data_IF_961043357975
#
_entry.id   IF_961043357975
#
_cell.length_a   1.000
_cell.length_b   1.000
_cell.length_c   1.000
_cell.angle_alpha   90.00
_cell.angle_beta   90.00
_cell.angle_gamma   90.00
#
_symmetry.space_group_name_H-M   'P 1'
#
loop_
_entity.id
_entity.type
_entity.pdbx_description
1 polymer ?
#
# COMPACT_ATOMS: atom_id res chain seq x y z
N UNK A 1 -21.48 11.55 -16.68
CA UNK A 1 -22.17 12.42 -15.51
C UNK A 1 -22.96 11.25 -15.06
N UNK A 2 -24.06 10.23 -15.51
CA UNK A 2 -24.78 9.27 -14.87
C UNK A 2 -23.48 8.01 -14.18
N UNK A 3 -22.59 7.89 -14.80
CA UNK A 3 -21.98 6.68 -14.25
C UNK A 3 -21.36 6.89 -12.44
N UNK A 4 -20.78 8.42 -12.44
CA UNK A 4 -20.01 8.82 -11.08
C UNK A 4 -20.88 8.85 -10.37
N UNK A 5 -22.38 8.99 -10.42
CA UNK A 5 -23.66 8.54 -9.61
C UNK A 5 -23.41 7.49 -8.46
N UNK A 6 -23.63 6.50 -9.94
CA UNK A 6 -23.73 4.92 -9.26
C UNK A 6 -22.70 4.56 -8.37
N UNK A 7 -21.16 5.36 -8.49
CA UNK A 7 -19.91 4.63 -7.72
C UNK A 7 -20.71 4.55 -6.07
N UNK A 8 -21.20 6.04 -5.94
CA UNK A 8 -22.02 6.14 -4.55
C UNK A 8 -22.79 5.29 -4.05
N UNK A 9 -23.73 4.74 -4.92
CA UNK A 9 -24.92 4.32 -4.45
C UNK A 9 -24.70 2.81 -3.87
N UNK A 10 -25.23 2.64 -2.38
CA UNK A 10 -25.16 1.75 -2.19
C UNK A 10 -26.28 0.15 -2.26
N UNK A 11 -25.77 0.35 -3.74
CA UNK A 11 -26.61 -1.07 -4.44
C UNK A 11 -25.48 -2.17 -4.34
N UNK A 12 -25.59 -2.95 -4.39
CA UNK A 12 -25.22 -4.46 -4.40
C UNK A 12 -23.91 -5.04 -5.48
N UNK A 13 -24.96 -4.39 -6.48
CA UNK A 13 -23.14 -4.50 -7.69
C UNK A 13 -22.32 -3.34 -7.77
N UNK A 14 -22.14 -2.34 -7.00
CA UNK A 14 -21.37 -1.32 -6.21
C UNK A 14 -20.76 -1.74 -5.55
N UNK A 15 -21.09 -2.69 -4.29
CA UNK A 15 -20.51 -3.14 -3.12
C UNK A 15 -19.24 -4.17 -3.74
N UNK A 16 -20.32 -5.40 -5.12
CA UNK A 16 -19.41 -6.15 -5.41
C UNK A 16 -18.23 -5.58 -6.20
N UNK A 17 -18.10 -4.43 -6.72
CA UNK A 17 -17.02 -3.83 -7.49
C UNK A 17 -16.14 -2.87 -6.59
N UNK A 18 -16.57 -2.96 -5.67
CA UNK A 18 -15.25 -2.27 -4.70
C UNK A 18 -14.76 -2.88 -3.98
N UNK A 19 -15.28 -4.49 -3.56
CA UNK A 19 -14.83 -5.43 -2.70
C UNK A 19 -13.67 -6.15 -4.00
N UNK A 20 -13.89 -6.41 -5.12
CA UNK A 20 -13.05 -6.77 -6.14
C UNK A 20 -11.80 -5.47 -6.01
N UNK A 21 -12.43 -4.37 -6.34
CA UNK A 21 -11.07 -3.00 -6.43
C UNK A 21 -10.04 -3.37 -4.80
N UNK A 22 -10.70 -3.75 -3.43
CA UNK A 22 -10.26 -3.70 -2.47
C UNK A 22 -9.22 -5.19 -2.89
N UNK A 23 -9.34 -5.99 -3.40
CA UNK A 23 -8.73 -7.14 -3.20
C UNK A 23 -7.38 -7.21 -4.05
N UNK A 24 -7.61 -6.42 -5.21
CA UNK A 24 -6.62 -6.34 -6.31
C UNK A 24 -5.72 -4.99 -5.21
N UNK A 25 -5.75 -3.73 -4.51
CA UNK A 25 -5.30 -3.20 -3.72
C UNK A 25 -4.76 -4.16 -2.32
N UNK A 26 -4.88 -5.49 -2.00
CA UNK A 26 -4.38 -6.10 -1.22
C UNK A 26 -3.71 -7.04 -1.77
N UNK A 27 -4.06 -7.42 -3.24
CA UNK A 27 -2.30 -8.63 -4.04
C UNK A 27 -1.48 -7.36 -4.52
N UNK A 28 -1.92 -6.03 -4.84
CA UNK A 28 -0.77 -5.05 -4.59
C UNK A 28 -0.14 -4.86 -3.80
N UNK A 29 -0.33 -4.46 -2.17
CA UNK A 29 0.17 -4.76 -0.95
C UNK A 29 1.05 -5.82 -0.91
N UNK A 30 0.96 -6.99 -1.40
CA UNK A 30 1.04 -8.33 -1.10
C UNK A 30 2.57 -8.65 -2.08
N UNK A 31 2.55 -8.27 -3.27
CA UNK A 31 3.62 -7.83 -4.25
C UNK A 31 4.40 -6.80 -4.28
N UNK A 32 4.07 -5.85 -3.28
CA UNK A 32 4.99 -4.66 -3.28
C UNK A 32 5.83 -5.23 -1.38
N UNK A 33 5.49 -6.05 -0.94
CA UNK A 33 6.26 -6.51 0.34
C UNK A 33 6.80 -7.55 -0.22
N UNK A 34 6.57 -8.47 -1.25
CA UNK A 34 7.65 -9.27 -1.80
C UNK A 34 8.63 -8.76 -2.31
N UNK A 35 8.34 -7.49 -3.16
CA UNK A 35 9.30 -7.21 -4.04
C UNK A 35 10.45 -6.15 -3.50
N UNK A 36 9.89 -5.96 -1.87
CA UNK A 36 10.96 -4.96 -1.30
C UNK A 36 11.94 -5.99 -0.56
N UNK A 37 11.27 -7.56 -0.09
CA UNK A 37 12.46 -8.17 0.33
C UNK A 37 13.23 -8.54 -0.47
N UNK A 38 12.65 -9.13 -1.87
CA UNK A 38 14.01 -9.39 -2.87
C UNK A 38 14.54 -8.07 -2.66
N UNK A 39 14.40 -6.68 -2.80
CA UNK A 39 15.57 -5.85 -2.66
C UNK A 39 16.07 -6.14 -1.62
N UNK A 40 15.86 -6.31 -0.56
CA UNK A 40 16.16 -6.46 1.20
C UNK A 40 17.63 -7.38 0.77
N UNK A 41 17.10 -8.81 0.21
CA UNK A 41 18.38 -9.44 0.28
C UNK A 41 19.09 -9.48 -0.98
N UNK A 42 19.15 -9.08 -2.04
CA UNK A 42 19.46 -8.22 -2.91
C UNK A 42 20.89 -7.40 -2.08
N UNK A 43 20.63 -6.71 -1.22
CA UNK A 43 21.61 -5.42 -0.76
C UNK A 43 21.75 -5.90 -0.03
N UNK A 44 21.83 -7.10 1.22
CA UNK A 44 22.23 -7.75 2.09
C UNK A 44 23.69 -8.51 1.43
N UNK A 45 23.17 -9.12 0.22
CA UNK A 45 23.99 -9.94 -0.41
C UNK A 45 24.98 -8.96 -0.84
N UNK A 46 25.50 -8.02 -1.67
CA UNK A 46 25.70 -6.73 -1.86
C UNK A 46 26.60 -6.62 -1.62
N UNK A 47 26.05 -5.69 -0.26
CA UNK A 47 26.68 -5.82 1.10
C UNK A 47 27.68 -6.70 1.83
N UNK A 48 27.67 -8.10 1.65
CA UNK A 48 28.54 -9.01 2.10
C UNK A 48 29.38 -9.09 1.01
N UNK A 49 29.42 -8.97 -0.55
CA UNK A 49 30.16 -8.91 -1.59
C UNK A 49 31.15 -7.79 -1.68
N UNK A 50 30.70 -6.84 -0.85
CA UNK A 50 31.12 -5.57 -0.62
C UNK A 50 32.37 -5.43 0.40
N UNK A 51 31.96 -6.32 1.62
CA UNK A 51 32.62 -6.68 2.70
C UNK A 51 34.02 -7.38 2.39
N UNK A 52 33.98 -8.37 1.72
CA UNK A 52 34.61 -9.52 1.23
C UNK A 52 35.93 -8.71 0.01
N UNK A 53 35.21 -7.58 -0.98
CA UNK A 53 36.42 -7.06 -1.36
C UNK A 53 37.26 -6.62 -0.52
N UNK A 54 36.50 -5.36 0.92
CA UNK A 54 37.41 -4.79 1.37
C UNK A 54 38.23 -5.70 1.87
N UNK A 55 38.15 -7.01 2.76
CA UNK A 55 39.20 -8.00 2.97
C UNK A 55 40.15 -8.16 1.99
N UNK A 56 39.53 -8.15 1.30
CA UNK A 56 40.72 -8.50 -0.12
C UNK A 56 41.69 -7.64 -0.25
N UNK A 57 41.19 -6.43 -0.63
CA UNK A 57 42.02 -4.86 -0.25
C UNK A 57 42.68 -5.09 0.28
N UNK A 58 42.76 -5.54 1.93
CA UNK A 58 43.34 -5.19 2.68
C UNK A 58 44.62 -6.24 2.74
N UNK A 59 44.16 -7.64 2.29
CA UNK A 59 45.32 -8.67 1.92
C UNK A 59 45.65 -8.06 1.19
N UNK A 60 46.01 -7.78 -0.02
CA UNK A 60 47.10 -6.87 -1.02
C UNK A 60 48.07 -6.14 -0.29
N UNK A 61 47.67 -5.11 0.06
CA UNK A 61 47.84 -3.43 1.40
C UNK A 61 48.64 -4.86 2.28
N UNK A 62 48.80 -5.37 3.17
CA UNK A 62 49.18 -6.19 4.05
C UNK A 62 50.31 -6.89 3.62
N UNK A 63 50.17 -7.69 2.63
CA UNK A 63 51.24 -8.51 1.54
C UNK A 63 51.96 -7.73 0.83
N UNK A 64 52.37 -6.18 0.60
CA UNK A 64 53.21 -5.42 0.32
C UNK A 64 54.01 -5.11 1.21
N UNK A 65 54.16 -4.44 2.59
CA UNK A 65 55.05 -4.29 3.52
C UNK A 65 55.74 -2.61 2.55
N UNK A 66 54.78 -1.95 2.09
CA UNK A 66 55.19 -0.93 1.09
C UNK A 66 55.49 -0.65 -0.57
N UNK A 67 55.46 -2.29 -0.78
CA UNK A 67 55.86 -2.52 -2.34
C UNK A 67 54.50 -2.15 -3.38
N UNK A 68 54.88 -0.66 -3.89
CA UNK A 68 54.11 0.11 -4.91
C UNK A 68 53.29 -0.71 -6.22
N UNK A 69 53.76 -1.56 -6.50
CA UNK A 69 53.34 -3.04 -7.54
C UNK A 69 51.87 -2.96 -7.46
N UNK A 70 51.23 -3.20 -6.32
CA UNK A 70 49.75 -3.61 -5.96
C UNK A 70 48.86 -2.66 -5.41
N UNK A 71 49.58 -1.08 -5.52
CA UNK A 71 48.42 -0.05 -5.42
C UNK A 71 47.56 -0.28 -6.11
N UNK A 72 47.85 -0.27 -7.40
CA UNK A 72 46.43 -0.31 -8.66
C UNK A 72 45.59 -0.79 -8.30
N UNK A 73 45.53 -2.42 -7.78
CA UNK A 73 44.34 -3.61 -7.68
C UNK A 73 43.83 -3.20 -6.43
N UNK A 74 44.03 -2.51 -5.61
CA UNK A 74 44.01 -2.10 -3.93
C UNK A 74 42.86 -0.75 -4.77
N UNK A 75 43.53 -0.23 -5.09
CA UNK A 75 42.47 1.14 -5.93
C UNK A 75 41.43 0.45 -6.75
N UNK A 76 41.57 -0.02 -7.29
CA UNK A 76 40.24 -0.51 -8.14
C UNK A 76 39.32 -1.72 -7.22
N UNK A 77 39.36 -1.88 -5.99
CA UNK A 77 38.97 -2.61 -5.28
C UNK A 77 37.55 -2.01 -4.43
N UNK A 78 38.86 -0.84 -3.72
CA UNK A 78 38.32 0.40 -2.90
C UNK A 78 37.22 1.21 -3.91
N UNK A 79 37.33 1.10 -5.66
CA UNK A 79 36.13 2.06 -6.35
C UNK A 79 35.08 1.44 -5.95
N UNK A 80 35.19 0.21 -6.78
CA UNK A 80 34.26 -0.54 -6.91
C UNK A 80 33.48 -0.87 -5.66
N UNK A 81 33.69 -1.49 -4.67
CA UNK A 81 33.41 -1.22 -3.58
C UNK A 81 32.49 -0.48 -3.23
N UNK A 82 32.84 1.31 -3.16
CA UNK A 82 32.58 2.20 -2.98
C UNK A 82 31.07 2.60 -4.22
N UNK A 83 31.35 2.18 -5.16
CA UNK A 83 30.20 2.69 -6.11
C UNK A 83 29.11 1.08 -6.00
N UNK A 84 29.37 0.41 -5.04
CA UNK A 84 28.36 -0.75 -5.08
C UNK A 84 27.23 -0.27 -4.07
N UNK A 85 28.56 0.33 -2.89
CA UNK A 85 27.59 0.47 -1.77
C UNK A 85 26.92 1.58 -1.83
N UNK A 86 27.28 2.81 -2.40
CA UNK A 86 26.41 4.21 -2.95
C UNK A 86 24.93 3.18 -3.78
N UNK A 87 25.27 2.26 -4.56
CA UNK A 87 24.15 2.02 -5.29
C UNK A 87 23.19 1.10 -4.07
N UNK A 88 23.73 0.69 -3.54
CA UNK A 88 22.71 -0.26 -2.20
C UNK A 88 22.09 0.52 -1.38
N UNK A 89 22.37 1.51 -1.34
CA UNK A 89 21.99 3.03 -0.45
C UNK A 89 20.75 3.15 -1.58
N UNK A 90 21.09 3.91 -2.58
CA UNK A 90 20.60 4.18 -3.68
C UNK A 90 19.43 3.38 -4.09
N UNK A 91 19.52 2.33 -4.05
CA UNK A 91 18.33 1.44 -3.47
C UNK A 91 17.02 1.19 -2.18
N UNK A 92 18.11 1.21 -1.19
CA UNK A 92 17.24 1.95 -0.30
C UNK A 92 16.36 3.09 0.03
N UNK A 93 16.60 4.23 -0.28
CA UNK A 93 16.36 5.61 -0.31
C UNK A 93 15.29 5.62 -1.20
N UNK A 94 15.39 5.14 -2.52
CA UNK A 94 14.81 5.83 -3.33
C UNK A 94 13.83 4.13 -3.94
N UNK A 95 14.10 3.11 -3.52
CA UNK A 95 12.90 2.11 -4.04
C UNK A 95 12.02 1.63 -2.58
N UNK A 96 13.08 1.37 -1.72
CA UNK A 96 12.27 0.48 -0.38
C UNK A 96 12.04 1.73 0.45
N UNK A 97 12.12 2.86 0.19
CA UNK A 97 11.47 3.67 1.16
C UNK A 97 10.38 4.12 0.67
N UNK A 98 10.18 4.48 -0.56
CA UNK A 98 9.15 4.90 -1.27
C UNK A 98 7.89 3.97 -1.20
N UNK A 99 8.14 2.81 -1.18
CA UNK A 99 7.24 1.68 -1.54
C UNK A 99 6.63 1.55 0.03
N UNK A 100 7.72 1.60 0.78
CA UNK A 100 7.14 1.17 2.01
C UNK A 100 5.87 2.61 2.96
N UNK A 101 6.56 3.55 2.44
CA UNK A 101 5.85 5.10 2.77
C UNK A 101 4.39 4.40 1.97
N UNK A 102 4.17 4.29 0.89
CA UNK A 102 2.99 4.15 0.18
C UNK A 102 1.67 3.10 0.64
N UNK A 103 2.81 1.54 0.71
CA UNK A 103 2.08 0.56 1.54
C UNK A 103 1.08 1.23 3.03
N UNK A 104 1.97 1.89 3.50
CA UNK A 104 1.84 2.47 5.54
C UNK A 104 0.99 3.69 5.22
N UNK A 105 0.84 4.33 4.15
CA UNK A 105 -0.20 5.97 3.89
C UNK A 105 -1.41 5.33 3.46
N UNK A 106 -1.09 4.64 1.98
CA UNK A 106 -2.30 4.91 1.50
C UNK A 106 -3.08 3.53 1.50
N UNK A 107 -2.17 2.16 0.76
CA UNK A 107 -2.59 1.13 1.19
C UNK A 107 -3.37 0.67 1.98
N UNK A 108 -3.14 0.64 3.08
CA UNK A 108 -3.47 0.55 4.30
C UNK A 108 -4.53 1.19 4.65
N UNK A 109 -4.62 2.62 4.43
CA UNK A 109 -5.74 3.47 4.30
C UNK A 109 -7.06 3.17 3.81
N UNK A 110 -6.54 2.46 2.66
CA UNK A 110 -7.61 2.24 1.39
C UNK A 110 -8.15 0.32 2.40
N UNK A 111 -7.67 -0.15 2.86
CA UNK A 111 -7.89 -1.30 3.53
C UNK A 111 -9.20 -1.07 4.65
N UNK A 112 -8.38 -0.21 5.56
CA UNK A 112 -8.74 0.40 6.76
C UNK A 112 -10.83 0.76 6.23
N UNK A 113 -10.55 1.99 5.38
CA UNK A 113 -11.95 2.29 4.77
C UNK A 113 -12.95 1.36 4.21
N UNK A 114 -12.21 0.57 3.67
CA UNK A 114 -13.15 -0.89 3.18
C UNK A 114 -13.73 -1.25 4.24
N UNK A 115 -12.94 -1.65 5.22
CA UNK A 115 -13.48 -2.32 6.50
C UNK A 115 -14.17 -1.62 7.25
N UNK A 116 -14.33 -0.12 7.51
CA UNK A 116 -15.39 0.29 7.97
C UNK A 116 -16.54 0.61 7.22
N UNK A 117 -16.65 0.75 6.22
CA UNK A 117 -17.76 1.12 4.75
C UNK A 117 -18.25 -0.33 4.77
N UNK A 118 -17.61 -1.33 4.74
CA UNK A 118 -18.58 -3.07 4.88
C UNK A 118 -19.58 -2.87 6.01
N UNK A 119 -18.88 -2.80 7.12
CA UNK A 119 -19.45 -2.35 8.85
C UNK A 119 -20.90 -1.64 8.66
N UNK A 120 -20.00 0.13 8.10
CA UNK A 120 -21.26 0.53 8.01
C UNK A 120 -22.53 0.30 7.20
N UNK A 121 -22.42 -0.57 6.17
CA UNK A 121 -23.49 -1.08 4.99
C UNK A 121 -23.96 -2.09 5.77
N UNK A 122 -23.36 -2.96 6.24
CA UNK A 122 -24.27 -3.85 7.01
C UNK A 122 -24.90 -3.80 8.20
N UNK A 123 -24.94 -2.83 8.76
CA UNK A 123 -25.43 -1.97 10.05
C UNK A 123 -27.24 -1.22 9.15
N UNK A 124 -26.46 -0.59 8.37
CA UNK A 124 -27.76 -0.05 7.05
C UNK A 124 -28.53 -1.38 6.99
N UNK A 125 -28.07 -2.47 6.15
CA UNK A 125 -28.91 -3.81 5.98
C UNK A 125 -30.13 -4.31 7.11
N UNK A 126 -28.95 -4.27 8.24
CA UNK A 126 -30.08 -4.74 9.51
C UNK A 126 -31.34 -3.56 10.03
N UNK A 127 -30.58 -2.14 9.80
CA UNK A 127 -31.50 -1.32 10.24
C UNK A 127 -33.18 -1.44 9.67
N UNK A 128 -32.28 -1.81 8.21
CA UNK A 128 -33.51 -1.46 7.20
C UNK A 128 -34.24 -3.01 7.26
N UNK A 129 -33.56 -3.70 7.01
CA UNK A 129 -34.57 -4.78 7.33
C UNK A 129 -35.23 -4.93 8.51
N UNK A 130 -35.16 -4.23 10.46
CA UNK A 130 -36.00 -4.05 11.16
C UNK A 130 -36.99 -3.06 10.71
N UNK A 131 -36.61 -1.85 9.78
CA UNK A 131 -38.01 -1.35 9.73
C UNK A 131 -38.75 -1.69 8.19
N UNK A 132 -38.02 -2.54 7.12
CA UNK A 132 -39.46 -3.05 6.75
C UNK A 132 -39.98 -3.97 7.18
N UNK A 133 -39.69 -4.58 8.05
CA UNK A 133 -40.45 -5.73 8.65
C UNK A 133 -41.41 -5.09 9.65
N UNK A 134 -41.46 -4.12 9.61
CA UNK A 134 -42.77 -3.03 10.77
C UNK A 134 -44.33 -3.64 9.87
N UNK A 135 -45.12 -4.28 10.63
CA UNK A 135 -46.52 -4.81 9.98
C UNK A 135 -47.18 -2.83 9.72
N UNK A 136 -47.78 -2.86 8.75
CA UNK A 136 -48.70 -1.60 8.38
C UNK A 136 -49.78 -1.41 9.68
N UNK A 137 -50.05 -2.39 10.06
CA UNK A 137 -50.92 -2.12 11.39
C UNK A 137 -50.27 -2.03 12.60
N UNK A 138 -49.31 -1.84 13.02
CA UNK A 138 -48.70 -1.77 14.17
C UNK A 138 -47.55 -0.59 14.02
N UNK A 139 -47.61 0.23 13.17
CA UNK A 139 -47.15 1.45 12.87
C UNK A 139 -48.12 2.84 13.72
N UNK A 140 -47.33 2.65 15.06
CA UNK A 140 -48.00 3.99 15.83
C UNK A 140 -47.00 5.19 15.39
N UNK A 141 -47.37 6.22 14.94
CA UNK A 141 -46.61 7.34 14.15
C UNK A 141 -45.34 7.79 15.30
N UNK A 142 -45.25 8.13 16.51
CA UNK A 142 -44.27 7.97 17.59
C UNK A 142 -42.82 7.34 17.12
N UNK A 143 -43.14 6.10 17.50
CA UNK A 143 -42.43 4.76 17.05
C UNK A 143 -41.80 4.79 15.68
N UNK A 144 -42.76 4.82 14.62
CA UNK A 144 -42.51 4.55 13.18
C UNK A 144 -41.20 6.03 12.62
N UNK A 145 -41.60 7.03 13.22
CA UNK A 145 -40.86 8.15 13.28
C UNK A 145 -39.26 7.79 13.59
N UNK A 146 -39.40 7.69 15.06
CA UNK A 146 -37.89 7.22 15.84
C UNK A 146 -37.12 5.84 14.74
N UNK A 147 -37.44 5.20 14.17
CA UNK A 147 -37.09 4.43 13.45
C UNK A 147 -36.63 4.91 12.02
N UNK A 148 -37.71 5.65 11.53
CA UNK A 148 -37.39 6.18 10.18
C UNK A 148 -36.10 7.12 10.48
N UNK A 149 -36.02 7.93 11.89
CA UNK A 149 -35.11 8.70 11.63
C UNK A 149 -33.66 8.30 11.97
N UNK A 150 -33.77 6.63 12.56
CA UNK A 150 -32.36 6.30 13.07
C UNK A 150 -32.06 5.54 11.71
N UNK A 151 -32.78 5.46 10.15
CA UNK A 151 -33.12 4.79 9.34
C UNK A 151 -31.82 5.19 8.15
N UNK A 152 -32.20 6.83 8.36
CA UNK A 152 -31.88 8.19 7.69
C UNK A 152 -30.21 8.23 7.92
N UNK A 153 -30.22 8.24 9.34
CA UNK A 153 -29.14 8.99 9.93
C UNK A 153 -28.07 7.52 9.30
N UNK A 154 -28.18 6.44 9.80
CA UNK A 154 -27.34 5.26 9.18
C UNK A 154 -27.44 5.00 7.34
N UNK A 155 -27.92 5.37 7.05
CA UNK A 155 -28.39 5.56 5.68
C UNK A 155 -27.04 6.28 5.15
N UNK A 156 -26.99 7.67 5.79
CA UNK A 156 -25.84 8.37 5.40
C UNK A 156 -24.85 8.50 6.05
N UNK A 157 -25.04 7.48 7.08
CA UNK A 157 -23.28 7.23 8.10
C UNK A 157 -22.31 6.15 6.45
N UNK A 158 -23.34 5.07 6.03
CA UNK A 158 -22.84 4.23 5.50
C UNK A 158 -22.34 4.91 3.78
N UNK A 159 -23.41 5.57 3.30
CA UNK A 159 -22.97 6.50 1.78
C UNK A 159 -21.58 7.70 1.89
N UNK A 160 -21.34 7.54 3.12
CA UNK A 160 -20.16 8.93 3.60
C UNK A 160 -18.99 8.15 3.68
N UNK A 161 -19.42 6.56 4.16
CA UNK A 161 -17.77 5.72 4.38
C UNK A 161 -17.71 5.05 3.13
N UNK A 162 -18.75 4.99 2.06
CA UNK A 162 -18.57 4.66 1.06
C UNK A 162 -17.77 5.64 -0.13
N UNK A 163 -18.57 6.85 0.13
CA UNK A 163 -17.55 7.92 -0.79
C UNK A 163 -16.29 8.07 -0.29
N UNK A 164 -15.91 7.55 0.76
CA UNK A 164 -14.29 8.16 1.53
C UNK A 164 -13.47 6.54 0.88
N UNK A 165 -14.40 5.47 1.21
CA UNK A 165 -13.66 4.28 0.68
C UNK A 165 -13.38 4.28 -0.86
N UNK A 166 -14.21 4.86 -1.77
CA UNK A 166 -14.02 5.05 -3.24
C UNK A 166 -12.56 6.02 -3.40
N UNK A 167 -12.96 6.94 -2.80
CA UNK A 167 -11.59 7.83 -2.97
C UNK A 167 -10.31 7.31 -2.15
N UNK A 168 -10.44 6.67 -1.50
CA UNK A 168 -9.12 6.09 -1.50
C UNK A 168 -8.62 4.85 -1.92
N UNK A 169 -9.24 4.07 -2.83
CA UNK A 169 -9.38 2.83 -3.78
C UNK A 169 -8.91 3.62 -5.41
N UNK A 170 -9.18 5.23 -5.28
CA UNK A 170 -9.03 6.01 -6.83
C UNK A 170 -7.66 6.32 -6.28
N UNK A 171 -7.36 6.92 -4.96
CA UNK A 171 -5.77 7.31 -4.78
C UNK A 171 -4.84 6.37 -4.48
N UNK A 172 -5.43 5.00 -4.59
CA UNK A 172 -3.92 3.92 -4.66
C UNK A 172 -4.19 3.87 -6.14
N UNK A 173 -4.80 3.50 -7.02
CA UNK A 173 -5.12 3.26 -8.07
C UNK A 173 -4.51 4.07 -9.14
N UNK A 174 -4.20 5.92 -8.80
CA UNK A 174 -3.54 6.96 -9.41
C UNK A 174 -2.16 6.89 -8.79
N UNK A 175 -2.12 6.67 -7.76
CA UNK A 175 -0.30 6.70 -6.95
C UNK A 175 0.45 5.33 -8.06
N UNK A 176 0.03 3.59 -7.95
CA UNK A 176 0.45 3.04 -8.23
C UNK A 176 1.47 3.43 -9.20
N UNK A 177 1.38 3.80 -10.11
CA UNK A 177 2.33 3.94 -11.70
C UNK A 177 2.83 4.88 -11.08
N UNK A 178 2.53 5.79 -10.92
CA UNK A 178 3.47 6.71 -10.28
C UNK A 178 5.38 6.20 -9.13
N UNK A 179 4.39 5.40 -8.04
CA UNK A 179 5.15 5.05 -7.19
C UNK A 179 6.28 3.52 -7.78
N UNK A 180 5.65 2.89 -8.28
CA UNK A 180 6.07 1.85 -8.96
C UNK A 180 6.94 2.31 -10.09
N UNK A 181 6.71 2.84 -11.07
CA UNK A 181 7.40 4.07 -12.11
C UNK A 181 8.55 4.45 -11.54
N UNK A 182 8.48 5.08 -11.15
CA UNK A 182 9.25 5.96 -10.02
C UNK A 182 10.49 4.84 -9.70
N UNK A 183 10.28 3.71 -8.17
CA UNK A 183 10.97 2.58 -8.32
C UNK A 183 11.80 2.34 -8.94
N UNK A 184 11.51 2.05 -10.40
CA UNK A 184 11.93 1.02 -11.45
C UNK A 184 13.20 2.07 -12.35
N UNK A 185 12.71 3.74 -12.66
CA UNK A 185 13.09 4.31 -13.19
C UNK A 185 14.44 4.95 -12.68
N UNK A 186 15.27 4.40 -12.13
CA UNK A 186 16.91 4.82 -11.70
C UNK A 186 17.04 5.53 -12.83
N UNK A 187 17.35 6.72 -13.30
CA UNK A 187 18.35 7.29 -14.46
C UNK A 187 18.88 8.55 -13.52
#
# INVERSE_FOLDING_TARGET
MNTQLEEYNLSPINEAILQERLLHVSELHHNIEATKQVFQQYIQLGNQMCKNIQDLAHTFESCTGGDSSLKPIVTLLNVFQNAMTSHYRQVEDKVISPLTKFVNTEIKKAESDGNEATKQYDDFSKILDGYVSVPSKKRTEKSFEGKENQLLFQNWMAINKNFTFVRSLDLVERKKTIEITAAVCFI
#
